data_IF_682786498591
#
_entry.id   IF_682786498591
#
_cell.length_a   1.000
_cell.length_b   1.000
_cell.length_c   1.000
_cell.angle_alpha   90.00
_cell.angle_beta   90.00
_cell.angle_gamma   90.00
#
_symmetry.space_group_name_H-M   'P 1'
#
loop_
_entity.id
_entity.type
_entity.pdbx_description
1 polymer ?
#
# COMPACT_ATOMS: atom_id res chain seq x y z
N UNK A 1 7.85 16.52 5.22
CA UNK A 1 6.92 15.44 5.08
C UNK A 1 5.28 15.54 5.96
N UNK A 2 5.46 16.25 7.16
CA UNK A 2 4.01 16.29 7.64
C UNK A 2 3.34 17.29 8.02
N UNK A 3 3.48 18.38 6.49
CA UNK A 3 2.86 19.18 6.10
C UNK A 3 1.74 18.86 4.49
N UNK A 4 1.68 18.20 4.20
CA UNK A 4 0.75 17.47 3.27
C UNK A 4 -0.57 17.45 3.92
N UNK A 5 -0.44 16.21 4.93
CA UNK A 5 -2.09 15.24 5.25
C UNK A 5 -3.04 15.83 5.83
N UNK A 6 -2.73 17.16 7.19
CA UNK A 6 -3.61 17.67 7.25
C UNK A 6 -4.69 18.86 6.38
N UNK A 7 -3.58 19.04 4.99
CA UNK A 7 -4.81 19.69 4.18
C UNK A 7 -5.31 18.91 3.24
N UNK A 8 -5.03 17.86 2.93
CA UNK A 8 -5.98 16.50 2.15
C UNK A 8 -7.16 16.91 3.03
N UNK A 9 -7.57 16.29 4.25
CA UNK A 9 -8.73 15.99 4.94
C UNK A 9 -9.10 17.02 5.47
N UNK A 10 -8.76 18.43 4.34
CA UNK A 10 -9.83 19.69 3.93
C UNK A 10 -10.39 19.19 2.72
N UNK A 11 -10.03 18.44 1.55
CA UNK A 11 -10.53 18.40 0.18
C UNK A 11 -11.10 17.10 -0.22
N UNK A 12 -11.00 15.98 0.83
CA UNK A 12 -11.48 14.61 0.38
C UNK A 12 -12.91 14.61 0.99
N UNK A 13 -13.76 14.36 0.33
CA UNK A 13 -14.83 13.54 0.65
C UNK A 13 -14.84 12.73 1.65
N UNK A 14 -15.89 12.60 2.89
CA UNK A 14 -15.25 11.31 3.88
C UNK A 14 -15.26 10.14 3.45
N UNK A 15 -15.90 9.99 1.93
CA UNK A 15 -15.65 8.68 1.56
C UNK A 15 -14.86 8.23 0.09
N UNK A 16 -14.10 9.31 0.03
CA UNK A 16 -13.06 9.02 -1.21
C UNK A 16 -12.05 8.10 -0.88
N UNK A 17 -11.65 6.89 -1.80
CA UNK A 17 -10.22 6.10 -1.84
C UNK A 17 -9.39 6.83 -1.68
N UNK A 18 -7.88 6.09 -0.77
CA UNK A 18 -6.37 7.01 -0.66
C UNK A 18 -5.87 6.02 -2.15
N UNK A 19 -5.63 6.16 -2.85
CA UNK A 19 -4.62 5.33 -3.48
C UNK A 19 -3.07 5.70 -2.58
N UNK A 20 -2.50 4.56 -2.53
CA UNK A 20 -0.65 4.85 -2.35
C UNK A 20 -0.21 3.83 -2.94
N UNK A 21 0.71 4.32 -3.63
CA UNK A 21 1.92 3.32 -4.64
C UNK A 21 2.95 3.60 -4.58
N UNK A 22 3.38 2.17 -4.21
CA UNK A 22 4.71 1.73 -3.60
C UNK A 22 5.49 1.59 -4.93
N UNK A 23 6.73 1.44 -5.21
CA UNK A 23 7.88 0.44 -6.01
C UNK A 23 7.88 -0.46 -5.51
N UNK A 24 8.24 -1.72 -5.53
CA UNK A 24 8.22 -3.02 -5.33
C UNK A 24 9.68 -3.05 -4.91
N UNK A 25 10.12 -2.65 -6.21
CA UNK A 25 11.84 -2.38 -6.67
C UNK A 25 12.24 -1.82 -5.67
N UNK A 26 12.06 -0.73 -5.55
CA UNK A 26 12.94 0.26 -4.90
C UNK A 26 13.40 -0.08 -3.61
N UNK A 27 13.10 -1.72 -3.29
CA UNK A 27 13.95 -2.06 -1.96
C UNK A 27 15.42 -1.81 -2.00
N UNK A 28 15.93 -1.36 -2.18
CA UNK A 28 17.36 -1.48 -2.49
C UNK A 28 18.09 0.16 -2.75
N UNK A 29 16.68 1.46 -3.05
CA UNK A 29 17.09 2.43 -3.45
C UNK A 29 16.99 3.17 -2.34
N UNK A 30 17.82 4.12 -2.31
CA UNK A 30 18.81 5.08 -1.42
C UNK A 30 18.41 6.48 -1.65
N UNK A 31 17.75 7.28 -1.31
CA UNK A 31 16.88 8.72 -1.40
C UNK A 31 17.11 9.27 -0.27
N UNK A 32 17.99 10.71 -0.21
CA UNK A 32 18.05 11.33 0.61
C UNK A 32 19.19 10.88 1.95
N UNK A 33 19.62 9.17 1.96
CA UNK A 33 20.67 9.20 2.61
C UNK A 33 19.63 8.16 3.84
N UNK A 34 18.39 7.74 3.09
CA UNK A 34 17.38 6.39 3.71
C UNK A 34 17.57 5.89 2.87
N UNK A 35 16.99 4.49 3.40
CA UNK A 35 15.90 3.60 1.95
C UNK A 35 14.56 3.96 1.39
N UNK A 36 14.23 3.84 0.49
CA UNK A 36 13.16 4.57 0.10
C UNK A 36 12.17 3.70 0.21
N UNK A 37 11.90 2.35 0.62
CA UNK A 37 11.12 1.55 0.53
C UNK A 37 10.52 1.83 2.50
N UNK A 38 11.54 1.80 3.14
CA UNK A 38 11.25 2.03 4.71
C UNK A 38 11.15 3.76 4.74
N UNK A 39 11.35 4.24 4.08
CA UNK A 39 10.46 5.79 3.70
C UNK A 39 9.06 5.73 3.61
N UNK A 40 8.63 5.20 2.89
CA UNK A 40 7.33 4.66 2.25
C UNK A 40 6.63 3.83 3.37
N UNK A 41 7.36 2.88 4.01
CA UNK A 41 6.44 2.41 4.90
C UNK A 41 6.50 3.68 5.88
N UNK A 42 7.18 4.11 6.53
CA UNK A 42 7.04 4.98 7.38
C UNK A 42 5.79 6.13 7.06
N UNK A 43 5.96 6.62 5.60
CA UNK A 43 4.76 7.30 5.50
C UNK A 43 3.45 7.21 5.49
N UNK A 44 3.34 5.37 5.11
CA UNK A 44 2.22 5.13 4.80
C UNK A 44 1.54 4.89 6.54
N UNK A 45 2.27 4.36 7.70
CA UNK A 45 2.07 3.99 8.98
C UNK A 45 1.32 5.32 9.48
N UNK A 46 2.06 6.68 8.79
CA UNK A 46 1.21 8.03 9.61
C UNK A 46 0.25 8.24 9.02
N UNK A 47 0.16 7.71 7.50
CA UNK A 47 -1.31 7.71 6.53
C UNK A 47 -2.12 6.94 7.49
N UNK A 48 -2.07 5.80 7.37
CA UNK A 48 -2.83 5.05 8.42
C UNK A 48 -3.30 5.39 9.85
N UNK A 49 -2.44 6.07 10.64
CA UNK A 49 -2.61 6.79 12.08
C UNK A 49 -3.61 8.27 11.88
N UNK A 50 -3.79 8.51 10.71
CA UNK A 50 -4.03 10.03 10.27
C UNK A 50 -5.53 9.80 10.81
N UNK A 51 -5.47 10.60 11.62
CA UNK A 51 -7.38 11.05 12.47
C UNK A 51 -8.27 11.88 11.50
N UNK A 52 -7.72 12.11 10.56
CA UNK A 52 -8.61 13.15 9.29
C UNK A 52 -8.92 12.08 8.65
N UNK A 53 -8.08 11.20 8.08
CA UNK A 53 -8.66 9.71 7.12
C UNK A 53 -9.27 8.31 7.43
N UNK A 54 -9.91 8.59 8.89
CA UNK A 54 -10.32 7.32 9.78
C UNK A 54 -11.18 6.75 8.62
N UNK A 55 -12.27 7.40 8.09
CA UNK A 55 -13.25 6.97 7.10
C UNK A 55 -12.60 6.38 5.93
N UNK A 56 -11.64 6.71 5.13
CA UNK A 56 -11.05 7.05 3.87
C UNK A 56 -10.78 5.57 3.72
N UNK A 57 -11.05 4.66 3.13
CA UNK A 57 -10.27 3.50 2.42
C UNK A 57 -9.01 3.72 1.93
N UNK A 58 -8.29 3.02 2.04
CA UNK A 58 -6.73 2.70 1.85
C UNK A 58 -6.41 1.72 0.94
N UNK A 59 -6.14 1.94 -0.63
CA UNK A 59 -5.69 1.09 -1.68
C UNK A 59 -4.13 1.07 -1.96
N UNK A 60 -3.51 0.13 -1.38
CA UNK A 60 -2.40 0.10 -1.23
C UNK A 60 -1.67 -0.72 -2.56
N UNK A 61 -1.12 -0.14 -3.65
CA UNK A 61 -0.44 -0.34 -4.92
C UNK A 61 0.78 -0.69 -4.67
N UNK A 62 1.39 -2.02 -4.82
CA UNK A 62 2.69 -2.43 -5.16
C UNK A 62 2.86 -2.33 -6.73
N UNK A 63 3.29 -1.31 -7.19
CA UNK A 63 4.29 -1.07 -8.72
C UNK A 63 5.13 -2.18 -9.11
N UNK A 64 5.50 -2.09 -10.05
CA UNK A 64 7.14 -2.32 -10.65
C UNK A 64 7.31 -3.62 -10.55
N UNK A 65 6.35 -4.65 -10.69
CA UNK A 65 6.20 -6.35 -10.17
C UNK A 65 7.05 -6.80 -11.30
N UNK A 66 6.79 -6.25 -12.28
CA UNK A 66 8.21 -6.64 -13.61
C UNK A 66 9.63 -6.81 -13.18
N UNK A 67 9.71 -5.30 -12.93
CA UNK A 67 10.98 -4.85 -12.55
C UNK A 67 11.54 -5.64 -11.00
N UNK A 68 10.56 -5.88 -10.11
CA UNK A 68 11.14 -6.63 -8.82
C UNK A 68 11.68 -8.41 -9.47
N UNK A 69 10.58 -8.53 -10.07
CA UNK A 69 10.91 -9.99 -10.69
C UNK A 69 12.12 -10.18 -11.50
N UNK A 70 13.14 -9.25 -12.36
CA UNK A 70 14.24 -9.20 -12.28
C UNK A 70 15.28 -9.14 -11.65
N UNK A 71 15.13 -7.93 -11.04
CA UNK A 71 16.22 -7.86 -10.03
C UNK A 71 16.10 -8.75 -8.50
N UNK A 72 15.18 -9.33 -7.86
CA UNK A 72 15.22 -10.52 -7.21
C UNK A 72 16.50 -11.36 -7.38
N UNK A 73 16.62 -11.68 -9.19
CA UNK A 73 17.62 -12.79 -9.93
C UNK A 73 19.03 -12.01 -9.48
N UNK A 74 19.23 -11.13 -9.46
CA UNK A 74 20.33 -10.29 -9.15
C UNK A 74 20.61 -9.56 -7.66
N UNK A 75 19.78 -9.09 -7.24
CA UNK A 75 20.28 -8.49 -5.57
C UNK A 75 19.56 -9.41 -5.06
N UNK A 76 19.46 -9.12 -3.43
CA UNK A 76 19.46 -10.06 -2.15
C UNK A 76 18.45 -9.10 -1.75
N UNK A 77 17.54 -9.00 -1.32
CA UNK A 77 16.75 -8.31 -0.42
C UNK A 77 17.33 -8.21 0.81
N UNK A 78 17.35 -9.03 1.25
CA UNK A 78 18.22 -9.78 3.24
C UNK A 78 19.27 -8.58 3.07
N UNK A 79 20.00 -8.38 2.20
CA UNK A 79 20.74 -6.75 2.54
C UNK A 79 20.30 -5.74 3.04
N UNK A 80 19.11 -5.41 2.45
CA UNK A 80 18.45 -4.31 3.42
C UNK A 80 17.06 -4.62 4.44
N UNK A 81 16.86 -5.71 4.35
CA UNK A 81 15.57 -5.85 5.17
C UNK A 81 16.19 -7.77 5.86
N UNK A 82 17.34 -7.32 7.05
CA UNK A 82 18.07 -8.79 7.56
C UNK A 82 16.87 -9.33 7.93
N UNK A 83 15.67 -9.19 8.87
CA UNK A 83 14.82 -9.68 8.94
C UNK A 83 13.46 -10.81 8.18
N UNK A 84 13.86 -10.30 6.64
CA UNK A 84 13.71 -11.12 5.44
C UNK A 84 13.88 -12.63 6.04
N UNK A 85 12.67 -13.61 5.76
CA UNK A 85 12.32 -14.78 6.20
C UNK A 85 11.89 -15.51 4.90
N UNK A 86 12.65 -16.28 4.08
CA UNK A 86 12.29 -16.33 2.75
C UNK A 86 13.11 -16.81 1.68
N UNK A 87 12.91 -17.46 0.60
CA UNK A 87 13.80 -17.50 -0.34
C UNK A 87 14.35 -16.12 -1.29
N UNK A 88 14.93 -15.29 -1.14
CA UNK A 88 15.07 -13.94 -2.01
C UNK A 88 15.48 -13.77 -3.46
N UNK A 89 15.30 -14.87 -4.09
CA UNK A 89 15.02 -15.12 -5.39
C UNK A 89 13.95 -16.01 -5.73
N UNK A 90 13.12 -15.78 -4.64
CA UNK A 90 11.67 -16.10 -5.29
C UNK A 90 11.03 -15.00 -5.08
N UNK A 91 9.97 -14.83 -6.29
CA UNK A 91 8.96 -13.53 -6.09
C UNK A 91 7.65 -13.60 -5.20
N UNK A 92 6.97 -14.70 -4.92
CA UNK A 92 6.73 -15.01 -4.20
C UNK A 92 6.38 -14.80 -2.95
N UNK A 93 7.74 -14.96 -2.22
CA UNK A 93 8.21 -14.75 -0.59
C UNK A 93 8.56 -13.64 -0.80
N UNK A 94 9.10 -12.43 -1.45
CA UNK A 94 9.50 -11.46 -1.47
C UNK A 94 8.31 -10.44 -1.73
N UNK A 95 7.39 -10.97 -2.37
CA UNK A 95 6.14 -10.50 -2.65
C UNK A 95 5.06 -10.33 -0.84
N UNK A 96 5.18 -11.50 -0.34
CA UNK A 96 4.89 -11.65 0.96
C UNK A 96 5.32 -11.22 1.79
N UNK A 97 6.49 -10.91 2.17
CA UNK A 97 7.35 -10.11 3.17
C UNK A 97 7.12 -8.83 2.92
N UNK A 98 6.55 -7.85 1.73
CA UNK A 98 6.68 -6.80 1.40
C UNK A 98 4.93 -6.41 1.77
N UNK A 99 4.05 -7.31 1.99
CA UNK A 99 2.53 -7.23 2.14
C UNK A 99 2.99 -7.14 3.92
N UNK A 100 3.54 -7.78 4.16
CA UNK A 100 3.50 -8.19 5.76
C UNK A 100 4.29 -6.99 6.31
N UNK A 101 5.41 -6.69 5.66
CA UNK A 101 6.00 -5.29 6.02
C UNK A 101 5.17 -4.13 6.42
N UNK A 102 4.01 -4.11 5.01
CA UNK A 102 3.25 -2.36 5.23
C UNK A 102 2.07 -2.86 6.45
N UNK A 103 1.39 -4.01 6.26
CA UNK A 103 0.60 -5.12 6.90
C UNK A 103 1.32 -4.52 8.85
N UNK A 104 1.94 -4.85 9.17
CA UNK A 104 2.88 -4.74 10.62
C UNK A 104 2.72 -3.12 10.76
N UNK A 105 2.70 -1.88 9.91
CA UNK A 105 2.80 -0.90 9.90
C UNK A 105 1.30 -0.21 9.95
N UNK A 106 0.29 -0.93 10.02
CA UNK A 106 -1.19 -0.56 9.78
C UNK A 106 -1.71 -0.57 11.74
N UNK A 107 -1.13 -1.33 12.55
CA UNK A 107 -1.14 -1.18 13.34
C UNK A 107 -2.41 -1.85 14.26
N UNK A 108 -3.30 -1.37 15.70
CA UNK A 108 -4.43 -1.97 15.52
C UNK A 108 -5.60 -1.51 14.82
N UNK A 109 -5.39 -0.80 14.18
CA UNK A 109 -6.67 0.50 13.52
C UNK A 109 -7.32 -0.63 12.56
N UNK A 110 -9.02 -0.58 12.87
CA UNK A 110 -9.70 -1.56 12.33
C UNK A 110 -10.09 -0.98 11.04
N UNK A 111 -9.26 0.54 10.37
CA UNK A 111 -9.35 1.16 8.91
C UNK A 111 -9.23 -0.10 7.97
N UNK A 112 -9.85 -0.65 6.57
CA UNK A 112 -10.50 -0.93 5.35
C UNK A 112 -8.79 -0.64 4.66
N UNK A 113 -7.92 -1.82 4.50
CA UNK A 113 -6.71 -1.48 4.02
C UNK A 113 -6.66 -2.64 2.51
N UNK A 114 -6.34 -2.21 1.50
CA UNK A 114 -6.14 -3.34 0.70
C UNK A 114 -5.24 -3.37 -0.43
N UNK A 115 -4.81 -4.27 -0.35
CA UNK A 115 -3.48 -4.64 -1.03
C UNK A 115 -2.93 -5.38 -2.27
N UNK A 116 -2.95 -4.67 -3.37
CA UNK A 116 -2.74 -5.23 -4.96
C UNK A 116 -1.44 -5.41 -5.06
N UNK A 117 -0.99 -6.32 -5.99
CA UNK A 117 0.23 -6.26 -6.78
C UNK A 117 -0.33 -5.71 -8.14
N UNK A 118 0.87 -4.79 -8.85
CA UNK A 118 0.29 -4.28 -10.54
C UNK A 118 1.45 -3.86 -10.99
N UNK A 119 1.50 -4.51 -12.24
CA UNK A 119 1.98 -3.74 -13.29
C UNK A 119 1.95 -2.73 -14.01
N UNK A 120 2.76 -1.57 -14.80
CA UNK A 120 2.51 -0.51 -14.89
C UNK A 120 1.30 -0.19 -16.39
N UNK A 121 1.22 -1.76 -16.99
CA UNK A 121 0.37 -2.41 -17.72
C UNK A 121 -0.77 -2.87 -17.40
N UNK A 122 -0.94 -3.12 -16.28
CA UNK A 122 -1.79 -3.79 -15.47
C UNK A 122 -2.89 -3.09 -14.83
N UNK A 123 -2.98 -1.66 -15.49
CA UNK A 123 -4.34 -0.89 -15.16
C UNK A 123 -5.74 -1.25 -15.43
N UNK A 124 -5.69 -2.36 -15.54
CA UNK A 124 -7.38 -3.15 -16.13
C UNK A 124 -7.37 -3.92 -14.51
N UNK A 125 -6.45 -4.51 -14.03
CA UNK A 125 -6.92 -4.58 -12.37
C UNK A 125 -7.18 -3.97 -11.62
N UNK A 126 -6.35 -2.61 -11.93
CA UNK A 126 -6.87 -1.81 -10.62
C UNK A 126 -8.27 -0.71 -11.51
N UNK A 127 -8.55 -0.83 -12.17
CA UNK A 127 -9.63 -0.27 -12.86
C UNK A 127 -11.22 -1.68 -12.10
N UNK A 128 -10.56 -2.49 -12.08
CA UNK A 128 -11.41 -3.46 -11.54
C UNK A 128 -12.09 -3.38 -9.65
N UNK A 129 -10.31 -3.48 -9.10
CA UNK A 129 -10.37 -3.47 -7.52
C UNK A 129 -11.21 -1.94 -7.76
N UNK A 130 -10.97 -0.47 -8.16
CA UNK A 130 -12.17 0.31 -8.07
C UNK A 130 -13.21 -0.37 -7.90
N UNK A 131 -13.72 -0.61 -9.61
CA UNK A 131 -15.14 -1.03 -9.36
C UNK A 131 -15.49 -2.16 -8.34
N UNK A 132 -14.82 -2.99 -8.19
CA UNK A 132 -15.33 -3.82 -6.62
C UNK A 132 -15.60 -2.87 -4.99
N UNK A 133 -14.45 -1.85 -4.67
CA UNK A 133 -14.11 -1.48 -3.64
C UNK A 133 -15.58 -0.30 -3.73
N UNK A 134 -15.92 -0.18 -5.00
CA UNK A 134 -16.96 1.19 -5.03
C UNK A 134 -18.46 0.16 -4.18
N UNK A 135 -18.38 -1.10 -5.15
CA UNK A 135 -19.75 -1.78 -4.12
C UNK A 135 -19.63 -2.17 -3.12
N UNK A 136 -18.41 -2.41 -2.59
CA UNK A 136 -18.04 -2.83 -0.83
C UNK A 136 -18.78 -1.53 -0.17
N UNK A 137 -18.22 -0.43 -0.73
CA UNK A 137 -18.17 0.96 -0.06
C UNK A 137 -20.06 1.42 -0.29
N UNK A 138 -20.43 1.52 -1.70
CA UNK A 138 -22.09 1.16 -1.47
C UNK A 138 -22.63 0.75 -0.61
N UNK A 139 -22.22 -0.50 -0.32
CA UNK A 139 -23.17 -1.84 0.12
C UNK A 139 -22.76 -1.50 2.13
N UNK A 140 -21.91 -1.10 2.70
CA UNK A 140 -21.78 -0.18 3.78
C UNK A 140 -22.71 1.00 3.98
N UNK A 141 -22.19 1.61 2.89
CA UNK A 141 -23.55 2.85 3.50
C UNK A 141 -24.53 2.84 3.42
N UNK A 142 -25.28 1.61 2.86
CA UNK A 142 -26.70 0.76 2.30
C UNK A 142 -26.72 0.01 3.69
N UNK A 143 -25.86 -0.59 4.43
CA UNK A 143 -26.12 -1.17 5.84
C UNK A 143 -25.98 -0.22 6.40
N UNK A 144 -26.09 0.67 6.73
CA UNK A 144 -25.69 1.59 7.82
C UNK A 144 -27.00 2.25 7.93
N UNK A 145 -27.47 2.53 6.66
CA UNK A 145 -29.03 2.94 6.53
C UNK A 145 -30.30 2.64 6.60
N UNK A 146 -30.23 1.06 7.27
CA UNK A 146 -31.26 0.19 7.74
C UNK A 146 -32.49 0.15 6.33
N UNK A 147 -31.90 -0.04 5.11
CA UNK A 147 -32.68 0.35 3.71
C UNK A 147 -32.67 -1.89 3.87
N UNK A 148 -32.25 -2.55 4.17
CA UNK A 148 -32.71 -3.83 4.77
C UNK A 148 -32.61 -4.18 6.02
#
# INVERSE_FOLDING_TARGET
MRYILPKLGKYLDIDTPIFYIIGSSDYDKIFCGDNCLIQSMNTFECLCNSKGLLNCPIILLFNKMDLLAEKIQTSDIRKHFPEFQGDPHRQEDVQEFLVQSFQKRKGNNSRNIFYHMTTAVDTENVRKVFESIKVDIITCILKDSQLL
#
